data_IF_884005956654
#
_entry.id   IF_884005956654
#
_cell.length_a   1.000
_cell.length_b   1.000
_cell.length_c   1.000
_cell.angle_alpha   90.00
_cell.angle_beta   90.00
_cell.angle_gamma   90.00
#
_symmetry.space_group_name_H-M   'P 1'
#
loop_
_entity.id
_entity.type
_entity.pdbx_description
1 polymer ?
#
# COMPACT_ATOMS: atom_id res chain seq x y z
N UNK A 1 13.74 -19.13 -0.32
CA UNK A 1 12.67 -18.06 -0.48
C UNK A 1 12.02 -17.39 0.70
N UNK A 2 12.19 -15.84 -0.09
CA UNK A 2 11.44 -15.16 1.39
C UNK A 2 9.68 -15.39 1.55
N UNK A 3 9.23 -15.10 2.26
CA UNK A 3 7.70 -15.00 1.90
C UNK A 3 7.00 -13.53 2.22
N UNK A 4 6.68 -12.98 1.19
CA UNK A 4 5.89 -11.55 1.87
C UNK A 4 4.44 -11.64 2.08
N UNK A 5 4.32 -10.58 2.42
CA UNK A 5 2.69 -10.34 2.83
C UNK A 5 2.56 -9.12 2.64
N UNK A 6 0.97 -8.77 2.47
CA UNK A 6 0.69 -7.39 2.50
C UNK A 6 -1.09 -7.30 2.58
N UNK A 7 -1.25 -6.53 3.62
CA UNK A 7 -2.28 -6.16 4.03
C UNK A 7 -3.08 -4.58 3.55
N UNK A 8 -4.07 -4.46 3.31
CA UNK A 8 -4.14 -2.72 2.99
C UNK A 8 -5.21 -2.32 3.68
N UNK A 9 -4.50 -1.11 4.23
CA UNK A 9 -5.26 -0.08 5.41
C UNK A 9 -5.75 0.96 4.97
N UNK A 10 -7.29 1.56 5.57
CA UNK A 10 -7.24 2.71 5.36
C UNK A 10 -7.09 3.81 6.67
N UNK A 11 -6.21 5.11 6.47
CA UNK A 11 -5.90 6.17 7.49
C UNK A 11 -6.60 6.97 7.44
N UNK A 12 -6.65 7.57 8.82
CA UNK A 12 -7.96 8.92 8.93
C UNK A 12 -7.74 9.79 8.31
N UNK A 13 -6.25 9.97 7.56
CA UNK A 13 -6.10 11.51 7.06
C UNK A 13 -4.51 11.46 6.31
N UNK A 14 -4.36 11.76 5.91
CA UNK A 14 -3.21 11.78 4.88
C UNK A 14 -2.62 13.27 5.94
N UNK A 15 -1.02 13.19 6.28
CA UNK A 15 -0.39 14.49 6.52
C UNK A 15 1.07 13.83 5.91
N UNK A 16 1.62 14.56 5.38
CA UNK A 16 3.02 14.74 5.10
C UNK A 16 3.92 15.20 5.82
N UNK A 17 3.73 15.71 6.65
CA UNK A 17 4.88 16.23 7.99
C UNK A 17 4.75 15.04 8.91
N UNK A 18 3.67 13.98 9.20
CA UNK A 18 3.48 13.22 9.83
C UNK A 18 4.21 11.65 9.24
N UNK A 19 5.38 11.50 9.34
CA UNK A 19 5.96 10.17 8.84
C UNK A 19 4.80 8.76 9.42
N UNK A 20 3.99 9.16 11.03
CA UNK A 20 3.05 8.05 11.11
C UNK A 20 1.47 8.11 10.77
N UNK A 21 1.49 8.78 10.04
CA UNK A 21 0.25 9.19 9.15
C UNK A 21 -0.39 7.69 8.97
N UNK A 22 -0.03 7.14 8.46
CA UNK A 22 -0.40 5.33 7.86
C UNK A 22 -0.64 4.51 9.19
N UNK A 23 -0.31 4.87 10.32
CA UNK A 23 -0.43 4.02 11.16
C UNK A 23 -1.75 4.30 12.02
N UNK A 24 -2.34 5.70 12.09
CA UNK A 24 -4.01 6.03 12.39
C UNK A 24 -4.48 5.18 11.27
N UNK A 25 -4.83 4.03 11.78
CA UNK A 25 -5.92 2.99 11.43
C UNK A 25 -7.14 3.28 11.24
N UNK A 26 -8.11 2.81 10.28
CA UNK A 26 -9.52 3.05 10.94
C UNK A 26 -9.95 2.21 10.27
N UNK A 27 -9.57 1.27 9.54
CA UNK A 27 -9.73 0.05 8.76
C UNK A 27 -8.64 -1.09 8.41
N UNK A 28 -8.89 -2.06 8.65
CA UNK A 28 -7.82 -3.37 7.94
C UNK A 28 -8.37 -3.75 6.25
N UNK A 29 -10.20 -3.14 6.41
CA UNK A 29 -10.77 -3.52 4.98
C UNK A 29 -10.93 -5.15 5.13
N UNK A 30 -11.04 -5.73 6.11
CA UNK A 30 -10.71 -7.26 6.50
C UNK A 30 -9.30 -8.08 5.71
N UNK A 31 -8.33 -7.14 5.33
CA UNK A 31 -7.46 -7.95 4.87
C UNK A 31 -6.10 -8.58 6.21
N UNK A 32 -6.45 -7.64 7.04
CA UNK A 32 -5.81 -8.53 7.56
C UNK A 32 -5.44 -10.19 8.32
N UNK A 33 -6.99 -10.89 7.99
CA UNK A 33 -7.05 -12.18 8.63
C UNK A 33 -6.86 -12.58 6.86
N UNK A 34 -6.67 -12.36 6.00
CA UNK A 34 -6.69 -12.30 4.75
C UNK A 34 -5.20 -11.76 3.63
N UNK A 35 -4.27 -11.66 3.97
CA UNK A 35 -3.56 -10.98 3.70
C UNK A 35 -2.96 -11.62 2.14
N UNK A 36 -2.36 -10.71 1.34
CA UNK A 36 -1.82 -11.18 -0.10
C UNK A 36 -0.45 -11.29 0.23
N UNK A 37 -0.40 -12.84 -0.27
CA UNK A 37 0.95 -13.51 -0.21
C UNK A 37 1.72 -13.83 -1.27
N UNK A 38 3.37 -13.54 -1.18
CA UNK A 38 3.94 -14.20 -2.20
C UNK A 38 5.18 -14.45 -1.91
N UNK A 39 5.79 -15.76 -2.65
CA UNK A 39 6.97 -15.72 -2.66
C UNK A 39 8.49 -15.34 -3.47
N UNK A 40 9.26 -14.43 -3.25
CA UNK A 40 10.72 -13.98 -3.72
C UNK A 40 11.70 -14.26 -2.91
N UNK A 41 12.64 -14.48 -3.54
CA UNK A 41 14.21 -14.11 -2.89
C UNK A 41 14.60 -13.12 -3.29
N UNK A 42 14.32 -11.91 -2.60
CA UNK A 42 14.43 -10.64 -2.66
C UNK A 42 14.86 -10.08 -1.52
N UNK A 43 15.25 -8.88 -1.09
CA UNK A 43 15.19 -7.78 0.19
C UNK A 43 14.15 -6.74 0.23
N UNK A 44 13.54 -6.72 1.51
CA UNK A 44 12.43 -5.95 1.61
C UNK A 44 12.41 -4.46 0.65
N UNK A 45 13.32 -3.65 0.47
CA UNK A 45 13.38 -2.23 -0.27
C UNK A 45 12.96 -2.85 -1.94
N UNK A 46 13.34 -3.93 -2.22
CA UNK A 46 13.02 -4.61 -3.25
C UNK A 46 11.55 -5.49 -3.67
N UNK A 47 11.32 -6.23 -2.93
CA UNK A 47 10.09 -6.53 -2.50
C UNK A 47 8.93 -5.29 -2.29
N UNK A 48 9.32 -4.37 -1.82
CA UNK A 48 8.17 -3.15 -1.95
C UNK A 48 8.50 -2.13 -3.10
N UNK A 49 9.27 -2.20 -3.80
CA UNK A 49 9.33 -1.50 -5.08
C UNK A 49 8.75 -2.17 -6.00
N UNK A 50 8.58 -3.54 -6.16
CA UNK A 50 8.37 -4.64 -7.52
C UNK A 50 6.58 -4.17 -6.72
N UNK A 51 6.31 -4.48 -5.61
CA UNK A 51 4.60 -4.42 -5.44
C UNK A 51 4.40 -2.74 -5.80
N UNK A 52 5.02 -1.80 -5.21
CA UNK A 52 4.81 -0.62 -5.99
C UNK A 52 4.52 -0.48 -7.46
N UNK A 53 5.35 -1.31 -8.68
CA UNK A 53 5.24 -1.32 -9.62
C UNK A 53 3.34 -1.79 -10.03
N UNK A 54 3.30 -3.03 -9.69
CA UNK A 54 2.35 -3.68 -9.55
C UNK A 54 0.90 -3.28 -9.13
N UNK A 55 1.16 -2.34 -8.29
CA UNK A 55 -0.32 -1.40 -7.46
C UNK A 55 -0.27 -0.12 -8.27
N UNK A 56 1.15 0.27 -8.90
CA UNK A 56 0.75 1.55 -9.98
C UNK A 56 0.01 1.08 -10.96
N UNK A 57 0.49 0.30 -11.64
CA UNK A 57 -0.19 -0.57 -12.79
C UNK A 57 -1.77 -0.94 -12.54
N UNK A 58 -1.84 -1.35 -11.27
CA UNK A 58 -3.31 -1.75 -11.22
C UNK A 58 -4.36 -0.58 -10.88
N UNK A 59 -3.82 0.56 -10.56
CA UNK A 59 -4.34 1.73 -10.43
C UNK A 59 -4.60 2.57 -11.25
N UNK A 60 -3.69 2.14 -12.64
CA UNK A 60 -4.12 2.52 -14.08
C UNK A 60 -5.10 1.80 -14.10
N UNK A 61 -4.90 0.55 -14.36
CA UNK A 61 -5.90 -0.64 -15.27
C UNK A 61 -6.90 -1.47 -14.99
N UNK A 62 -6.77 -1.54 -13.40
CA UNK A 62 -7.67 -2.25 -12.70
C UNK A 62 -9.24 -2.03 -12.46
N UNK A 63 -9.61 -3.11 -12.26
CA UNK A 63 -11.13 -3.04 -12.23
C UNK A 63 -11.73 -2.27 -11.55
N UNK A 64 -11.01 -2.80 -10.05
CA UNK A 64 -11.37 -1.61 -8.87
C UNK A 64 -10.55 -0.57 -8.76
N UNK A 65 -9.74 -0.07 -9.95
CA UNK A 65 -8.84 1.51 -9.17
C UNK A 65 -9.65 2.45 -8.72
N UNK A 66 -10.72 2.43 -9.24
CA UNK A 66 -11.92 3.93 -9.51
C UNK A 66 -12.23 3.71 -7.93
N UNK A 67 -12.60 2.91 -7.01
CA UNK A 67 -12.89 2.37 -5.47
C UNK A 67 -11.42 3.46 -4.99
N UNK A 68 -10.15 2.66 -5.37
CA UNK A 68 -9.10 3.06 -4.40
C UNK A 68 -8.31 4.40 -4.94
N UNK A 69 -9.02 5.43 -6.04
CA UNK A 69 -8.58 6.12 -6.01
C UNK A 69 -10.07 7.36 -5.81
N UNK A 70 -10.45 7.41 -4.74
CA UNK A 70 -11.60 7.65 -4.02
C UNK A 70 -11.40 8.40 -3.19
N UNK A 71 -9.97 8.23 -2.28
CA UNK A 71 -9.74 8.63 -1.46
C UNK A 71 -8.69 9.76 -1.67
N UNK A 72 -7.99 9.90 -0.64
CA UNK A 72 -7.12 11.50 -0.77
C UNK A 72 -5.50 10.96 -1.25
N UNK A 73 -5.25 9.87 -0.77
CA UNK A 73 -4.02 9.43 -1.19
C UNK A 73 -4.20 7.56 -1.19
N UNK A 74 -3.64 7.03 -1.86
CA UNK A 74 -2.67 5.71 -2.33
C UNK A 74 -1.68 5.61 -2.42
N UNK A 75 -0.59 4.83 -1.41
CA UNK A 75 0.73 4.49 -0.75
C UNK A 75 0.98 3.10 -0.44
N UNK A 76 2.52 2.89 -0.64
CA UNK A 76 2.39 1.72 -0.63
C UNK A 76 3.96 1.47 0.58
N UNK A 77 4.03 0.88 1.92
CA UNK A 77 5.34 0.89 2.88
C UNK A 77 5.63 -0.36 2.81
N UNK A 78 6.72 -0.53 3.79
CA UNK A 78 7.23 -1.46 4.65
C UNK A 78 6.99 -0.74 6.01
N UNK A 79 6.53 -1.50 7.22
CA UNK A 79 6.19 -1.67 8.28
C UNK A 79 6.77 0.00 9.27
N UNK A 80 8.41 -0.17 8.78
CA UNK A 80 9.08 1.45 9.21
C UNK A 80 9.60 2.33 8.24
N UNK A 81 9.04 2.05 6.78
CA UNK A 81 9.57 2.52 5.85
C UNK A 81 8.88 4.33 5.51
N UNK A 82 9.33 5.00 4.98
CA UNK A 82 8.68 6.28 3.99
C UNK A 82 7.73 5.66 3.07
N UNK A 83 6.30 6.07 2.65
CA UNK A 83 5.24 5.52 2.43
C UNK A 83 5.91 6.37 0.40
N UNK A 84 5.80 5.52 -0.07
CA UNK A 84 5.86 5.54 -1.64
C UNK A 84 4.54 6.07 -2.13
N UNK A 85 4.09 7.51 -2.23
CA UNK A 85 2.96 7.68 -2.96
C UNK A 85 2.74 7.49 -4.49
N UNK A 86 1.23 6.53 -4.48
CA UNK A 86 1.57 5.59 -6.17
C UNK A 86 0.24 6.44 -6.64
N UNK A 87 -0.66 7.31 -5.95
CA UNK A 87 -1.71 8.14 -6.43
C UNK A 87 -1.84 9.14 -5.16
N UNK A 88 -2.11 10.42 -5.46
CA UNK A 88 -2.80 11.76 -5.17
C UNK A 88 -3.79 12.08 -5.93
N UNK A 89 -4.83 12.95 -5.38
CA UNK A 89 -5.70 13.20 -5.88
C UNK A 89 -5.31 14.53 -6.46
N UNK A 90 -6.01 14.97 -7.10
CA UNK A 90 -5.42 16.70 -7.61
C UNK A 90 -6.50 17.17 -7.64
#
# INVERSE_FOLDING_TARGET
MDIWSMELVGAERYDPRDADWPCYEVTDLGTRGHMFRWEESVGWHQAVREMGKYLSRYLAEGQHAAALKSVEVVAVAFISGVPQVLWQRK
#
